data_IF_780000701901
#
_entry.id   IF_780000701901
#
_cell.length_a   1.000
_cell.length_b   1.000
_cell.length_c   1.000
_cell.angle_alpha   90.00
_cell.angle_beta   90.00
_cell.angle_gamma   90.00
#
_symmetry.space_group_name_H-M   'P 1'
#
loop_
_entity.id
_entity.type
_entity.pdbx_description
1 polymer ?
#
# COMPACT_ATOMS: atom_id res chain seq x y z
N UNK A 1 4.17 28.41 2.68
CA UNK A 1 5.06 27.37 2.87
C UNK A 1 5.60 27.07 4.70
N UNK A 2 5.16 25.52 4.86
CA UNK A 2 5.11 24.99 6.20
C UNK A 2 5.46 25.62 7.25
N UNK A 3 5.10 26.41 8.14
CA UNK A 3 5.74 26.53 9.45
C UNK A 3 5.75 25.71 10.40
N UNK A 4 7.05 24.17 9.90
CA UNK A 4 7.11 23.18 10.91
C UNK A 4 8.31 23.38 11.41
N UNK A 5 8.70 23.65 13.35
CA UNK A 5 9.29 24.13 13.92
C UNK A 5 9.91 22.88 13.83
N UNK A 6 11.18 22.72 12.77
CA UNK A 6 12.31 21.89 13.11
C UNK A 6 12.69 21.68 14.36
N UNK A 7 12.99 22.04 15.09
CA UNK A 7 13.37 22.38 16.69
C UNK A 7 12.94 21.29 17.23
N UNK A 8 11.63 20.64 16.85
CA UNK A 8 11.17 19.78 17.81
C UNK A 8 10.73 18.33 16.74
N UNK A 9 11.61 18.19 15.80
CA UNK A 9 12.01 17.33 15.16
C UNK A 9 13.07 16.34 15.50
N UNK A 10 13.32 15.15 15.32
CA UNK A 10 15.15 14.70 14.97
C UNK A 10 15.63 15.66 14.01
N UNK A 11 16.99 15.73 14.64
CA UNK A 11 17.92 16.76 13.88
C UNK A 11 18.22 17.01 12.17
N UNK A 12 18.24 14.91 11.88
CA UNK A 12 18.37 14.53 10.80
C UNK A 12 17.50 14.76 9.75
N UNK A 13 15.71 15.27 9.68
CA UNK A 13 14.65 15.24 9.34
C UNK A 13 14.52 16.08 8.58
N UNK A 14 15.61 17.31 8.99
CA UNK A 14 15.54 18.63 7.92
C UNK A 14 15.68 18.30 6.43
N UNK A 15 17.14 17.79 6.58
CA UNK A 15 18.65 17.32 5.67
C UNK A 15 17.58 16.30 4.87
N UNK A 16 16.85 14.97 5.22
CA UNK A 16 16.42 13.90 4.62
C UNK A 16 14.87 14.73 4.17
N UNK A 17 14.50 15.58 4.55
CA UNK A 17 13.27 15.82 3.63
C UNK A 17 13.40 17.55 2.96
N UNK A 18 14.99 17.91 2.96
CA UNK A 18 14.65 19.45 2.34
C UNK A 18 14.06 18.72 0.58
N UNK A 19 14.54 17.92 0.43
CA UNK A 19 14.07 17.37 -1.45
C UNK A 19 12.69 17.59 -1.41
N UNK A 20 11.96 17.42 -0.47
CA UNK A 20 10.44 17.06 -0.46
C UNK A 20 9.70 18.78 -0.37
N UNK A 21 10.42 19.58 0.54
CA UNK A 21 10.08 21.09 0.77
C UNK A 21 9.68 21.96 -0.66
N UNK A 22 10.71 22.11 -1.56
CA UNK A 22 10.77 22.77 -2.51
C UNK A 22 9.78 21.30 -3.95
N UNK A 23 9.27 20.51 -3.74
CA UNK A 23 8.82 19.86 -4.77
C UNK A 23 7.11 19.74 -4.50
N UNK A 24 6.53 20.57 -5.56
CA UNK A 24 5.26 20.74 -6.03
C UNK A 24 4.31 19.96 -6.65
N UNK A 25 4.94 18.95 -7.24
CA UNK A 25 4.44 18.02 -7.78
C UNK A 25 4.39 16.40 -6.89
N UNK A 26 3.10 15.76 -6.21
CA UNK A 26 3.12 14.99 -5.89
C UNK A 26 3.97 13.13 -6.78
N UNK A 27 3.43 13.54 -7.85
CA UNK A 27 4.47 12.46 -8.44
C UNK A 27 5.93 12.19 -7.84
N UNK A 28 6.72 13.34 -7.84
CA UNK A 28 8.00 13.15 -7.78
C UNK A 28 8.38 13.17 -6.31
N UNK A 29 6.92 13.35 -5.07
CA UNK A 29 7.54 12.98 -3.81
C UNK A 29 7.33 11.81 -3.90
N UNK A 30 6.36 11.05 -4.67
CA UNK A 30 6.74 9.20 -4.31
C UNK A 30 7.74 9.09 -5.04
N UNK A 31 8.28 9.10 -5.90
CA UNK A 31 9.68 8.84 -6.58
C UNK A 31 10.45 9.35 -5.92
N UNK A 32 10.76 10.11 -5.13
CA UNK A 32 12.26 10.70 -4.10
C UNK A 32 11.93 9.68 -2.38
N UNK A 33 10.54 9.06 -2.82
CA UNK A 33 10.13 8.66 -1.73
C UNK A 33 11.00 6.56 -1.75
N UNK A 34 10.11 6.50 -2.84
CA UNK A 34 10.94 4.87 -3.57
C UNK A 34 12.13 5.30 -3.60
N UNK A 35 12.91 6.36 -3.65
CA UNK A 35 14.52 6.18 -3.87
C UNK A 35 15.46 5.79 -2.15
N UNK A 36 14.56 6.53 -0.96
CA UNK A 36 14.27 6.24 0.40
C UNK A 36 14.25 4.78 0.55
N UNK A 37 13.87 4.05 -0.42
CA UNK A 37 12.73 3.10 -0.09
C UNK A 37 13.53 1.69 -0.54
N UNK A 38 14.85 2.20 -1.25
CA UNK A 38 15.51 0.72 -1.97
C UNK A 38 15.75 -0.07 -1.44
N UNK A 39 16.08 0.01 -0.37
CA UNK A 39 16.88 -1.30 0.55
C UNK A 39 15.81 -1.59 1.64
N UNK A 40 15.90 -2.86 2.19
CA UNK A 40 15.26 -3.41 3.57
C UNK A 40 15.50 -2.03 4.68
N UNK A 41 14.46 -2.42 5.13
CA UNK A 41 14.22 -1.52 6.82
C UNK A 41 14.99 -2.05 7.53
N UNK A 42 16.15 -1.18 7.96
CA UNK A 42 16.98 -1.25 9.00
C UNK A 42 16.30 -1.77 10.25
N UNK A 43 17.00 -2.89 10.98
CA UNK A 43 16.28 -3.30 11.97
C UNK A 43 17.44 -3.44 13.00
N UNK A 44 18.53 -2.82 13.09
CA UNK A 44 19.70 -2.51 14.28
C UNK A 44 19.43 -0.64 14.87
N UNK A 45 18.58 -0.02 14.01
CA UNK A 45 18.63 1.45 14.06
C UNK A 45 17.05 1.75 14.31
N UNK A 46 16.75 1.34 15.80
CA UNK A 46 15.09 1.78 15.88
C UNK A 46 14.76 2.09 17.39
N UNK A 47 13.75 2.39 18.27
CA UNK A 47 13.29 3.58 19.15
C UNK A 47 12.69 2.35 19.78
N UNK A 48 11.64 1.72 18.88
CA UNK A 48 10.44 0.81 19.99
C UNK A 48 10.80 -0.76 19.65
N UNK A 49 10.32 -1.24 20.53
CA UNK A 49 10.09 -2.89 19.70
C UNK A 49 9.23 -3.00 18.60
N UNK A 50 8.08 -2.04 18.71
CA UNK A 50 6.87 -2.34 17.70
C UNK A 50 7.94 -2.21 16.52
N UNK A 51 8.45 -1.33 15.94
CA UNK A 51 9.02 -0.99 15.23
C UNK A 51 9.74 -1.79 14.73
N UNK A 52 10.79 -2.36 15.68
CA UNK A 52 11.73 -3.63 15.34
C UNK A 52 10.73 -5.02 14.53
N UNK A 53 9.85 -5.10 15.35
CA UNK A 53 8.49 -6.15 14.83
C UNK A 53 7.70 -6.04 13.39
N UNK A 54 7.03 -4.92 13.19
CA UNK A 54 7.20 -3.88 11.67
C UNK A 54 8.43 -4.15 10.93
N UNK A 55 9.18 -3.89 11.06
CA UNK A 55 10.69 -3.68 10.13
C UNK A 55 10.66 -5.05 9.38
N UNK A 56 10.99 -6.20 10.90
CA UNK A 56 11.23 -7.62 10.06
C UNK A 56 9.57 -8.34 9.49
N UNK A 57 8.69 -8.16 9.58
CA UNK A 57 7.41 -8.35 8.99
C UNK A 57 7.52 -8.01 7.71
N UNK A 58 7.20 -6.05 7.37
CA UNK A 58 7.38 -5.96 5.90
C UNK A 58 8.35 -6.27 5.26
N UNK A 59 9.53 -6.55 6.21
CA UNK A 59 10.55 -7.02 4.96
C UNK A 59 10.35 -7.90 4.27
N UNK A 60 9.97 -9.33 5.38
CA UNK A 60 9.66 -10.43 4.97
C UNK A 60 8.64 -10.13 3.49
N UNK A 61 7.58 -9.53 3.81
CA UNK A 61 6.86 -9.89 3.03
C UNK A 61 6.74 -8.72 1.55
N UNK A 62 7.96 -7.69 1.42
CA UNK A 62 8.07 -7.50 0.46
C UNK A 62 9.80 -8.36 -0.42
N UNK A 63 10.38 -8.84 0.47
CA UNK A 63 11.13 -9.88 0.03
C UNK A 63 10.40 -10.68 -1.45
N UNK A 64 9.14 -11.29 -0.64
CA UNK A 64 8.38 -12.37 -0.84
C UNK A 64 7.77 -11.33 -2.61
N UNK A 65 6.89 -10.16 -2.23
CA UNK A 65 6.19 -9.73 -3.13
C UNK A 65 7.50 -9.18 -4.61
N UNK A 66 8.57 -9.14 -4.34
CA UNK A 66 9.77 -8.48 -4.94
C UNK A 66 10.05 -10.20 -5.78
N UNK A 67 10.13 -11.15 -5.01
CA UNK A 67 10.48 -12.77 -5.78
C UNK A 67 9.49 -12.93 -6.75
N UNK A 68 8.59 -12.39 -6.57
CA UNK A 68 7.33 -13.12 -7.63
C UNK A 68 7.50 -12.05 -8.72
N UNK A 69 7.40 -10.33 -8.83
CA UNK A 69 7.57 -9.59 -9.75
C UNK A 69 8.69 -10.07 -10.05
N UNK A 70 10.10 -10.25 -10.10
CA UNK A 70 11.23 -10.30 -10.57
C UNK A 70 10.97 -11.66 -11.50
N UNK A 71 10.53 -12.83 -10.77
CA UNK A 71 10.16 -14.06 -11.52
C UNK A 71 8.85 -13.91 -12.89
N UNK A 72 8.15 -13.09 -12.63
CA UNK A 72 7.36 -12.77 -13.33
C UNK A 72 7.74 -11.93 -14.74
N UNK A 73 8.73 -10.73 -14.39
CA UNK A 73 9.48 -9.91 -15.61
C UNK A 73 10.35 -10.60 -16.58
N UNK A 74 11.51 -11.32 -15.51
CA UNK A 74 12.75 -12.11 -16.08
C UNK A 74 11.77 -14.05 -17.03
N UNK A 75 10.66 -14.15 -16.50
CA UNK A 75 10.07 -14.98 -17.21
C UNK A 75 9.37 -14.58 -18.74
N UNK A 76 8.98 -13.24 -18.61
CA UNK A 76 8.38 -12.54 -19.49
C UNK A 76 9.74 -12.49 -20.56
N UNK A 77 10.56 -11.46 -20.34
CA UNK A 77 12.12 -11.52 -20.93
C UNK A 77 12.48 -12.60 -21.96
N UNK A 78 12.59 -13.98 -20.38
CA UNK A 78 13.34 -15.57 -21.38
C UNK A 78 12.15 -15.90 -22.76
N UNK A 79 10.97 -15.28 -22.13
CA UNK A 79 9.67 -15.79 -23.29
C UNK A 79 10.06 -15.15 -24.84
N UNK A 80 10.25 -13.95 -24.65
CA UNK A 80 10.09 -12.86 -25.34
C UNK A 80 11.64 -13.02 -26.18
N UNK A 81 12.51 -13.13 -25.72
CA UNK A 81 14.27 -13.64 -26.25
C UNK A 81 13.94 -15.41 -27.05
N UNK A 82 12.96 -16.16 -26.28
CA UNK A 82 12.06 -17.68 -27.42
C UNK A 82 11.43 -17.12 -28.60
N UNK A 83 11.18 -15.81 -28.61
CA UNK A 83 10.24 -15.31 -30.02
C UNK A 83 8.45 -15.69 -29.33
N UNK A 84 8.25 -15.46 -27.84
CA UNK A 84 7.11 -15.74 -27.40
C UNK A 84 6.88 -13.79 -27.15
N UNK A 85 6.18 -13.15 -27.85
CA UNK A 85 6.40 -11.75 -27.43
C UNK A 85 5.08 -11.79 -26.93
N UNK A 86 3.96 -12.43 -26.04
CA UNK A 86 2.70 -12.49 -25.75
C UNK A 86 2.61 -12.97 -24.47
N UNK A 87 4.11 -13.32 -23.68
CA UNK A 87 3.61 -14.05 -22.66
C UNK A 87 2.62 -12.92 -21.57
N UNK A 88 2.75 -11.82 -21.34
CA UNK A 88 2.11 -11.40 -20.14
C UNK A 88 0.48 -11.33 -20.36
N UNK A 89 0.02 -11.67 -22.24
CA UNK A 89 -1.30 -11.11 -22.09
C UNK A 89 -2.05 -13.24 -22.46
N UNK A 90 -1.29 -13.52 -22.28
CA UNK A 90 -1.92 -15.17 -22.27
C UNK A 90 -0.66 -16.23 -21.85
N UNK A 91 -0.73 -16.57 -20.64
CA UNK A 91 0.34 -17.10 -19.91
C UNK A 91 0.44 -18.44 -20.11
N UNK A 92 1.29 -19.62 -20.27
CA UNK A 92 1.05 -20.96 -20.66
C UNK A 92 0.46 -21.83 -19.45
N UNK A 93 -0.25 -22.57 -19.85
CA UNK A 93 -1.53 -23.12 -18.67
C UNK A 93 -1.11 -23.89 -17.74
N UNK A 94 0.00 -24.68 -18.04
CA UNK A 94 1.10 -24.81 -17.13
C UNK A 94 1.56 -24.06 -15.67
N UNK A 95 1.31 -22.71 -16.13
CA UNK A 95 1.63 -21.91 -15.01
C UNK A 95 0.80 -22.00 -13.93
N UNK A 96 -0.81 -21.94 -14.67
CA UNK A 96 -1.83 -22.22 -13.39
C UNK A 96 -2.20 -23.45 -12.81
N UNK A 97 -1.41 -24.63 -13.25
CA UNK A 97 -1.44 -25.87 -12.91
C UNK A 97 -1.18 -26.14 -10.82
N UNK A 98 -1.99 -27.01 -10.59
CA UNK A 98 -1.36 -27.58 -9.48
C UNK A 98 0.53 -27.81 -9.15
N UNK A 99 1.34 -26.74 -8.43
CA UNK A 99 2.58 -27.02 -8.60
C UNK A 99 3.02 -28.61 -8.42
N UNK A 100 2.41 -29.77 -7.86
CA UNK A 100 3.27 -30.80 -7.72
C UNK A 100 3.23 -31.56 -9.00
N UNK A 101 1.86 -31.37 -9.67
CA UNK A 101 2.01 -32.08 -11.31
C UNK A 101 2.94 -31.06 -12.01
N UNK A 102 3.36 -30.48 -12.07
CA UNK A 102 4.85 -29.96 -13.08
C UNK A 102 6.01 -29.99 -12.40
N UNK A 103 6.01 -30.82 -11.71
CA UNK A 103 7.27 -30.83 -10.92
C UNK A 103 8.51 -31.83 -11.59
N UNK A 104 9.45 -31.29 -12.21
CA UNK A 104 10.76 -32.03 -13.10
C UNK A 104 10.90 -32.99 -12.34
N UNK A 105 11.29 -33.29 -10.94
CA UNK A 105 12.00 -34.09 -9.76
C UNK A 105 10.77 -34.77 -9.77
N UNK A 106 9.97 -35.07 -9.68
CA UNK A 106 8.76 -36.43 -9.04
C UNK A 106 8.17 -37.07 -10.23
N UNK A 107 8.86 -37.70 -10.81
CA UNK A 107 8.25 -38.43 -12.11
C UNK A 107 7.21 -39.25 -11.98
N UNK A 108 6.81 -39.54 -10.41
CA UNK A 108 5.51 -40.45 -10.08
C UNK A 108 4.34 -39.65 -9.87
N UNK A 109 4.28 -38.09 -9.39
CA UNK A 109 3.28 -37.25 -9.84
C UNK A 109 2.92 -36.42 -10.86
N UNK A 110 4.47 -36.40 -11.58
CA UNK A 110 4.35 -35.94 -12.91
C UNK A 110 3.17 -36.40 -14.06
N UNK A 111 2.26 -35.89 -13.94
CA UNK A 111 1.10 -36.09 -15.23
C UNK A 111 1.10 -35.11 -16.14
N UNK A 112 0.75 -35.39 -17.50
CA UNK A 112 0.13 -34.42 -18.73
C UNK A 112 -0.80 -33.99 -18.44
N UNK A 113 -1.42 -32.73 -18.45
CA UNK A 113 -1.77 -32.05 -18.69
C UNK A 113 -3.77 -33.05 -19.25
N UNK A 114 -4.60 -32.80 -18.39
CA UNK A 114 -5.72 -33.40 -19.20
C UNK A 114 -6.55 -32.59 -20.32
N UNK A 115 -7.18 -32.64 -21.02
CA UNK A 115 -8.11 -32.29 -21.97
C UNK A 115 -9.37 -31.66 -20.80
N UNK A 116 -9.60 -32.24 -19.91
CA UNK A 116 -10.60 -31.38 -18.39
C UNK A 116 -10.28 -31.08 -17.43
N UNK A 117 -8.62 -30.98 -17.25
CA UNK A 117 -8.20 -30.46 -16.55
C UNK A 117 -7.51 -28.84 -17.23
N UNK A 118 -7.19 -28.90 -18.69
CA UNK A 118 -7.04 -27.86 -19.38
C UNK A 118 -8.40 -26.87 -19.21
N UNK A 119 -9.43 -27.27 -19.41
CA UNK A 119 -11.00 -26.99 -20.17
C UNK A 119 -11.20 -25.85 -18.51
N UNK A 120 -10.90 -26.54 -16.87
CA UNK A 120 -11.64 -26.15 -16.13
C UNK A 120 -10.38 -24.95 -15.54
N UNK A 121 -9.27 -24.91 -16.21
CA UNK A 121 -8.26 -23.80 -15.66
C UNK A 121 -8.51 -22.72 -16.48
N UNK A 122 -8.89 -23.17 -18.13
CA UNK A 122 -9.01 -22.04 -18.77
C UNK A 122 -10.66 -21.01 -18.27
N UNK A 123 -11.32 -22.05 -17.61
CA UNK A 123 -12.96 -21.09 -17.67
C UNK A 123 -12.70 -20.14 -16.27
N UNK A 124 -11.51 -20.71 -15.39
CA UNK A 124 -11.47 -20.30 -13.96
C UNK A 124 -10.72 -18.81 -14.42
N UNK A 125 -9.54 -18.95 -15.28
CA UNK A 125 -9.06 -17.74 -15.54
C UNK A 125 -9.98 -16.64 -16.70
N UNK A 126 -10.10 -17.12 -17.47
CA UNK A 126 -11.38 -16.41 -18.57
C UNK A 126 -12.26 -15.56 -17.08
N UNK A 127 -13.29 -16.47 -16.55
CA UNK A 127 -14.10 -16.18 -15.34
C UNK A 127 -13.19 -14.88 -14.58
N UNK A 128 -12.35 -15.09 -14.18
CA UNK A 128 -11.25 -14.44 -13.28
C UNK A 128 -11.08 -12.81 -13.89
N UNK A 129 -10.61 -13.20 -15.43
CA UNK A 129 -10.60 -11.83 -16.42
C UNK A 129 -11.22 -10.95 -16.46
N UNK A 130 -13.17 -11.46 -16.67
CA UNK A 130 -14.28 -10.93 -16.23
C UNK A 130 -14.61 -10.59 -15.41
N UNK A 131 -14.41 -11.32 -14.36
CA UNK A 131 -15.14 -10.53 -12.62
C UNK A 131 -14.07 -9.10 -12.38
N UNK A 132 -12.69 -9.10 -12.99
CA UNK A 132 -11.91 -8.30 -12.26
C UNK A 132 -11.48 -7.33 -13.65
N UNK A 133 -11.99 -7.48 -14.66
CA UNK A 133 -12.48 -6.51 -15.86
C UNK A 133 -10.64 -6.17 -16.43
N UNK A 134 -10.28 -7.76 -16.61
CA UNK A 134 -8.60 -7.46 -17.19
C UNK A 134 -8.79 -7.81 -18.63
N UNK A 135 -7.72 -7.73 -19.47
CA UNK A 135 -7.57 -8.43 -20.82
C UNK A 135 -6.55 -9.28 -20.61
N UNK A 136 -5.39 -9.18 -19.99
CA UNK A 136 -4.22 -10.15 -19.96
C UNK A 136 -4.17 -11.15 -18.71
N UNK A 137 -3.38 -12.37 -18.34
CA UNK A 137 -3.26 -13.10 -17.76
C UNK A 137 -2.54 -12.25 -16.14
N UNK A 138 -1.50 -11.21 -16.80
CA UNK A 138 -0.64 -10.86 -15.88
C UNK A 138 -1.05 -9.97 -14.95
N UNK A 139 -2.10 -9.04 -15.46
CA UNK A 139 -3.10 -8.16 -14.24
C UNK A 139 -3.20 -8.84 -13.30
N UNK A 140 -3.72 -10.17 -13.89
CA UNK A 140 -4.93 -10.61 -12.41
C UNK A 140 -3.82 -10.92 -11.41
N UNK A 141 -2.45 -11.81 -12.19
CA UNK A 141 -1.39 -12.45 -10.54
C UNK A 141 -1.11 -11.14 -10.02
N UNK A 142 -0.45 -10.13 -11.00
CA UNK A 142 0.05 -9.02 -10.25
C UNK A 142 -1.03 -8.29 -9.32
N UNK A 143 -1.79 -8.13 -9.72
CA UNK A 143 -3.48 -7.99 -8.60
C UNK A 143 -3.95 -8.58 -7.47
N UNK A 144 -3.08 -9.84 -8.00
CA UNK A 144 -3.47 -10.63 -6.26
C UNK A 144 -2.40 -10.52 -5.60
N UNK A 145 -0.94 -10.32 -5.98
CA UNK A 145 0.37 -10.32 -5.24
C UNK A 145 -0.05 -9.15 -4.15
N UNK A 146 -0.58 -7.98 -5.03
CA UNK A 146 -0.64 -6.84 -5.00
C UNK A 146 -1.39 -6.42 -3.70
N UNK A 147 -2.45 -7.40 -3.77
CA UNK A 147 -3.98 -7.73 -2.48
C UNK A 147 -3.51 -8.23 -1.67
N UNK A 148 -2.44 -9.13 -1.44
CA UNK A 148 -1.24 -9.62 -0.38
C UNK A 148 -0.72 -8.69 0.07
N UNK A 149 -0.16 -8.47 -0.19
CA UNK A 149 0.69 -7.11 0.03
C UNK A 149 -0.03 -6.28 0.78
N UNK A 150 -0.59 -5.54 0.26
CA UNK A 150 -1.32 -4.48 0.85
C UNK A 150 -2.72 -5.13 1.95
N UNK A 151 -3.12 -5.95 1.32
CA UNK A 151 -3.49 -6.20 3.54
C UNK A 151 -2.72 -6.92 4.25
N UNK A 152 -1.11 -7.60 4.16
CA UNK A 152 0.08 -7.61 5.12
C UNK A 152 0.26 -6.21 5.96
N UNK A 153 0.89 -4.84 4.95
CA UNK A 153 1.22 -4.02 5.29
C UNK A 153 -0.11 -3.12 5.65
N UNK A 154 -1.10 -3.50 5.97
CA UNK A 154 -2.23 -2.66 6.25
C UNK A 154 -2.04 -3.10 7.89
N UNK A 155 -2.19 -4.46 7.86
CA UNK A 155 -2.27 -5.32 9.11
C UNK A 155 -0.89 -5.47 9.99
N UNK A 156 -0.02 -4.53 9.05
CA UNK A 156 1.29 -4.79 10.10
C UNK A 156 1.45 -3.63 10.29
N UNK A 157 0.60 -1.81 10.00
CA UNK A 157 0.91 -0.89 10.07
C UNK A 157 -0.32 -0.69 11.55
N UNK A 158 -1.41 -1.03 11.23
CA UNK A 158 -2.84 -1.24 12.97
C UNK A 158 -1.69 -1.80 13.54
N UNK A 159 -0.96 -2.98 13.78
CA UNK A 159 -0.37 -3.27 15.00
C UNK A 159 0.45 -2.72 15.33
N UNK A 160 1.25 -1.97 14.85
CA UNK A 160 2.27 -0.98 15.34
C UNK A 160 1.92 -0.06 15.59
N UNK A 161 0.57 0.63 15.13
CA UNK A 161 0.10 2.03 16.03
C UNK A 161 -0.93 1.57 17.60
N UNK A 162 -1.32 0.16 17.51
CA UNK A 162 -2.22 -0.15 18.54
C UNK A 162 -0.46 -0.85 19.92
N UNK A 163 0.51 -1.26 18.79
CA UNK A 163 1.24 -1.51 20.18
C UNK A 163 2.38 -0.11 20.47
N UNK A 164 2.54 0.89 19.72
CA UNK A 164 2.70 2.47 19.85
C UNK A 164 1.49 3.12 21.00
N UNK A 165 0.73 2.80 21.34
CA UNK A 165 -0.33 3.07 22.44
C UNK A 165 0.12 2.56 23.64
N UNK A 166 0.22 1.49 23.83
CA UNK A 166 0.64 0.79 24.42
C UNK A 166 2.24 0.92 25.40
N UNK A 167 3.47 0.49 24.31
CA UNK A 167 4.63 0.66 24.64
C UNK A 167 4.97 1.82 24.79
N UNK A 168 4.86 3.04 24.16
CA UNK A 168 5.06 5.03 24.35
C UNK A 168 4.08 5.80 24.82
N UNK A 169 2.72 5.35 25.11
CA UNK A 169 1.45 6.55 25.11
C UNK A 169 0.67 5.66 26.45
N UNK A 170 1.36 4.32 27.05
CA UNK A 170 0.71 4.02 28.31
C UNK A 170 -0.95 3.83 28.31
N UNK A 171 -1.56 3.45 27.03
CA UNK A 171 -2.54 3.43 27.39
C UNK A 171 -2.60 1.65 27.84
N UNK A 172 -4.23 1.23 28.22
CA UNK A 172 -3.66 -0.31 29.05
C UNK A 172 -3.96 -0.79 27.57
N UNK A 173 -3.64 -2.26 27.46
CA UNK A 173 -3.67 -3.32 26.03
C UNK A 173 -5.38 -3.52 25.81
N UNK A 174 -6.25 -3.21 27.28
CA UNK A 174 -7.68 -3.23 26.36
C UNK A 174 -8.54 -2.01 26.06
N UNK A 175 -7.76 -0.74 26.22
CA UNK A 175 -8.35 0.30 25.65
C UNK A 175 -7.80 0.48 24.40
N UNK A 176 -5.94 0.36 24.02
CA UNK A 176 -5.95 0.39 22.79
C UNK A 176 -6.42 -0.94 21.74
N UNK A 177 -6.47 -1.89 21.82
CA UNK A 177 -7.24 -2.82 21.45
C UNK A 177 -8.89 -2.23 20.86
N UNK A 178 -9.35 -1.38 21.65
CA UNK A 178 -10.67 -1.17 21.53
C UNK A 178 -10.79 -0.03 20.61
N UNK A 179 -9.47 0.72 20.89
CA UNK A 179 -9.13 1.56 19.97
C UNK A 179 -9.25 1.47 18.58
N UNK A 180 -8.18 0.48 18.11
CA UNK A 180 -7.56 -0.04 17.16
C UNK A 180 -8.93 -0.66 15.99
N UNK A 181 -9.55 -1.07 17.25
CA UNK A 181 -10.98 -1.92 16.55
C UNK A 181 -12.29 -0.42 16.17
N UNK A 182 -12.71 0.42 17.19
CA UNK A 182 -13.51 1.21 16.52
C UNK A 182 -13.52 2.59 15.90
N UNK A 183 -11.67 2.42 15.83
CA UNK A 183 -11.36 3.74 14.31
C UNK A 183 -10.87 3.10 13.04
N UNK A 184 -11.04 4.30 12.25
CA UNK A 184 -10.51 3.85 10.91
C UNK A 184 -9.27 4.50 11.10
N UNK A 185 -7.90 3.57 10.19
CA UNK A 185 -6.51 3.59 10.60
C UNK A 185 -5.86 4.94 10.43
N UNK A 186 -6.64 6.28 9.47
CA UNK A 186 -6.06 7.32 9.37
C UNK A 186 -6.25 8.10 11.36
N UNK A 187 -7.90 7.75 11.87
CA UNK A 187 -7.95 8.16 13.16
C UNK A 187 -7.23 7.77 14.23
N UNK A 188 -6.66 6.44 13.99
CA UNK A 188 -5.96 5.91 14.80
C UNK A 188 -4.36 6.54 14.98
N UNK A 189 -4.20 7.02 13.91
CA UNK A 189 -2.98 7.46 13.42
C UNK A 189 -3.03 8.77 13.95
N UNK A 190 -3.86 9.48 13.75
CA UNK A 190 -3.93 11.02 14.39
C UNK A 190 -3.98 10.75 15.58
N UNK A 191 -4.94 9.70 16.22
CA UNK A 191 -4.75 9.62 18.10
C UNK A 191 -3.08 9.64 18.33
N UNK A 192 -2.56 8.92 17.39
CA UNK A 192 -1.09 8.62 18.41
C UNK A 192 0.22 9.94 18.00
N UNK A 193 -0.17 10.40 16.66
CA UNK A 193 0.15 11.82 16.37
C UNK A 193 0.16 12.63 17.40
N UNK A 194 -1.11 13.14 17.51
CA UNK A 194 -1.61 14.36 18.44
C UNK A 194 -0.99 14.22 19.77
N UNK A 195 -1.28 12.85 20.59
CA UNK A 195 -0.10 12.34 21.75
C UNK A 195 1.30 12.26 21.84
N UNK A 196 1.83 12.58 20.71
CA UNK A 196 3.19 12.66 20.50
C UNK A 196 3.90 14.05 20.56
N UNK A 197 3.66 14.62 18.88
CA UNK A 197 3.78 15.66 18.76
C UNK A 197 3.16 16.17 17.68
N UNK A 198 2.13 17.34 17.43
CA UNK A 198 1.76 18.26 16.09
C UNK A 198 2.39 18.48 15.35
N UNK A 199 4.01 18.77 15.22
CA UNK A 199 4.70 19.07 14.26
C UNK A 199 4.80 17.47 13.19
N UNK A 200 4.57 16.19 13.86
CA UNK A 200 5.04 15.27 13.15
C UNK A 200 3.48 15.61 11.98
N UNK A 201 2.90 15.69 12.33
CA UNK A 201 1.27 16.09 11.16
C UNK A 201 1.89 16.59 10.20
N UNK A 202 2.21 17.97 10.30
CA UNK A 202 3.10 19.02 9.29
C UNK A 202 3.60 18.17 8.77
N UNK A 203 4.75 17.79 8.83
CA UNK A 203 5.52 17.28 8.14
C UNK A 203 4.80 16.02 7.43
N UNK A 204 4.12 15.03 8.03
CA UNK A 204 3.31 14.08 7.01
C UNK A 204 2.70 14.94 5.89
N UNK A 205 1.36 15.67 6.11
CA UNK A 205 1.44 16.64 5.27
C UNK A 205 2.41 17.93 4.11
N UNK A 206 3.68 17.78 4.49
CA UNK A 206 4.45 17.86 3.54
C UNK A 206 5.08 17.25 2.65
N UNK A 207 4.96 15.68 3.36
CA UNK A 207 5.07 14.69 2.17
C UNK A 207 4.07 14.48 1.46
N UNK A 208 3.23 14.67 1.74
CA UNK A 208 1.69 14.25 1.51
C UNK A 208 0.21 15.46 2.01
N UNK A 209 0.36 16.17 1.25
CA UNK A 209 -0.87 17.36 1.81
C UNK A 209 -2.71 16.24 2.47
N UNK A 210 -2.65 15.45 1.89
CA UNK A 210 -3.55 14.72 2.01
C UNK A 210 -3.94 13.07 2.70
N UNK A 211 -2.86 13.35 3.28
CA UNK A 211 -2.31 11.65 3.58
C UNK A 211 -3.29 11.02 4.46
N UNK A 212 -4.12 11.97 5.70
CA UNK A 212 -4.89 10.95 6.33
C UNK A 212 -6.22 10.80 5.82
N UNK A 213 -6.71 11.60 4.79
CA UNK A 213 -7.75 11.25 3.16
C UNK A 213 -7.06 9.99 2.31
N UNK A 214 -5.95 10.06 1.99
CA UNK A 214 -5.31 8.73 0.99
C UNK A 214 -5.63 7.28 2.50
N UNK A 215 -4.88 7.61 3.50
CA UNK A 215 -4.93 6.04 4.84
C UNK A 215 -6.89 6.15 4.91
N UNK A 216 -7.90 6.84 4.94
CA UNK A 216 -8.67 6.57 5.40
C UNK A 216 -9.65 6.12 3.95
N UNK A 217 -9.30 6.12 2.76
CA UNK A 217 -9.47 5.66 1.61
C UNK A 217 -8.97 3.86 1.38
N UNK A 218 -7.54 4.10 2.03
CA UNK A 218 -7.05 2.75 1.85
C UNK A 218 -7.72 2.19 2.67
N UNK A 219 -8.07 2.14 3.87
CA UNK A 219 -9.23 1.43 4.89
C UNK A 219 -10.29 0.69 4.53
N UNK A 220 -11.15 2.21 3.68
CA UNK A 220 -12.42 1.44 2.78
C UNK A 220 -11.82 0.55 1.79
N UNK A 221 -10.92 0.49 0.86
CA UNK A 221 -10.95 -0.22 -0.18
C UNK A 221 -10.56 -1.48 0.51
N UNK A 222 -9.56 -1.88 1.13
CA UNK A 222 -9.36 -2.47 2.36
C UNK A 222 -10.55 -3.52 2.38
N UNK A 223 -11.52 -2.85 3.41
CA UNK A 223 -12.63 -3.55 3.75
C UNK A 223 -13.60 -3.67 2.64
N UNK A 224 -13.53 -3.43 1.88
CA UNK A 224 -14.50 -3.41 -0.25
C UNK A 224 -13.60 -4.65 -0.12
N UNK A 225 -12.51 -5.36 -0.47
CA UNK A 225 -11.68 -6.20 -0.86
C UNK A 225 -11.80 -7.78 0.19
N UNK A 226 -11.73 -7.35 1.23
CA UNK A 226 -11.83 -8.53 2.54
C UNK A 226 -13.42 -8.96 2.57
N UNK A 227 -14.41 -7.73 2.45
CA UNK A 227 -15.64 -8.40 3.01
C UNK A 227 -16.76 -8.02 1.76
N UNK A 228 -16.55 -7.35 0.17
CA UNK A 228 -17.08 -7.41 -0.86
C UNK A 228 -16.40 -7.73 -2.30
N UNK A 229 -15.30 -8.69 -1.66
CA UNK A 229 -14.33 -9.16 -2.83
C UNK A 229 -13.76 -7.98 -4.29
N UNK A 230 -13.40 -6.47 -3.61
CA UNK A 230 -13.03 -5.26 -4.46
C UNK A 230 -14.45 -4.87 -5.65
N UNK A 231 -16.05 -5.03 -5.30
CA UNK A 231 -16.70 -4.53 -6.04
C UNK A 231 -17.46 -3.77 -5.22
N UNK A 232 -17.34 -2.27 -5.86
CA UNK A 232 -17.58 -1.02 -5.24
C UNK A 232 -18.81 -0.88 -5.30
N UNK A 233 -19.68 -1.28 -4.02
CA UNK A 233 -21.16 -1.50 -4.32
C UNK A 233 -21.61 0.38 -4.01
N UNK A 234 -22.44 0.65 -4.43
CA UNK A 234 -23.57 1.91 -4.07
C UNK A 234 -23.16 2.45 -2.77
N UNK A 235 -23.01 1.70 -1.71
CA UNK A 235 -22.69 2.01 -0.26
C UNK A 235 -21.08 2.63 -0.26
N UNK A 236 -20.32 1.62 -0.85
CA UNK A 236 -18.86 2.33 -0.82
C UNK A 236 -18.63 3.65 -1.43
N UNK A 237 -19.49 3.75 -2.51
CA UNK A 237 -19.35 4.89 -3.44
C UNK A 237 -19.89 6.18 -2.32
N UNK A 238 -21.24 6.13 -2.12
CA UNK A 238 -21.88 7.29 -1.27
C UNK A 238 -20.97 7.39 -0.41
N UNK A 239 -20.43 6.80 0.79
CA UNK A 239 -19.42 6.52 1.84
C UNK A 239 -18.07 7.98 1.06
N UNK A 240 -17.77 7.46 0.15
CA UNK A 240 -16.44 8.19 -0.44
C UNK A 240 -17.19 9.58 -1.22
N UNK A 241 -18.01 9.23 -1.53
CA UNK A 241 -18.63 11.15 -2.29
C UNK A 241 -18.90 11.52 -0.69
N UNK A 242 -19.52 11.41 0.44
CA UNK A 242 -19.99 11.90 1.92
C UNK A 242 -18.36 12.60 2.18
N UNK A 243 -17.11 11.72 1.96
CA UNK A 243 -16.07 12.53 2.37
C UNK A 243 -14.89 12.45 1.64
N UNK A 244 -15.18 13.45 0.66
CA UNK A 244 -14.54 13.89 -0.41
C UNK A 244 -13.32 13.33 -0.73
N UNK A 245 -13.27 11.86 -0.83
CA UNK A 245 -12.56 11.01 -0.88
C UNK A 245 -12.15 10.58 -3.01
N UNK A 246 -13.19 10.87 -3.48
CA UNK A 246 -13.63 10.46 -5.00
C UNK A 246 -14.75 11.87 -5.15
N UNK A 247 -13.51 12.12 -6.47
CA UNK A 247 -14.15 13.14 -7.76
C UNK A 247 -14.78 12.46 -9.01
N UNK A 248 -15.67 13.41 -9.68
CA UNK A 248 -16.20 13.10 -10.72
C UNK A 248 -14.58 13.18 -12.06
N UNK A 249 -14.53 12.48 -12.85
CA UNK A 249 -13.38 12.51 -13.87
C UNK A 249 -14.21 12.64 -15.01
N UNK A 250 -13.95 13.77 -16.11
CA UNK A 250 -14.24 14.18 -16.94
C UNK A 250 -12.98 14.01 -18.52
N UNK A 251 -13.58 13.48 -18.91
CA UNK A 251 -12.50 13.61 -20.44
C UNK A 251 -12.88 15.43 -21.15
N UNK A 252 -12.24 15.69 -21.89
CA UNK A 252 -12.16 16.72 -22.93
C UNK A 252 -12.84 16.36 -24.39
N UNK A 253 -13.95 16.17 -25.00
CA UNK A 253 -14.28 16.36 -25.98
C UNK A 253 -13.30 17.01 -26.94
N UNK A 254 -12.34 16.84 -27.92
CA UNK A 254 -11.36 17.64 -28.87
C UNK A 254 -12.21 18.29 -29.64
N UNK A 255 -13.43 17.63 -30.49
CA UNK A 255 -14.01 18.46 -31.67
C UNK A 255 -15.05 19.71 -30.54
N UNK A 256 -15.17 19.22 -29.91
CA UNK A 256 -16.48 20.33 -28.87
C UNK A 256 -16.09 20.90 -27.93
N UNK A 257 -14.99 20.64 -27.41
CA UNK A 257 -14.39 21.14 -25.64
C UNK A 257 -15.46 21.14 -24.63
N UNK A 258 -16.39 19.62 -24.86
CA UNK A 258 -17.75 19.27 -23.81
C UNK A 258 -17.00 18.45 -23.10
N UNK A 259 -17.44 18.44 -21.87
CA UNK A 259 -16.85 17.46 -20.89
C UNK A 259 -17.76 16.26 -20.71
N UNK A 260 -16.95 15.42 -20.73
CA UNK A 260 -17.74 13.94 -21.32
C UNK A 260 -17.22 12.72 -19.46
N UNK A 261 -18.39 12.72 -19.04
CA UNK A 261 -18.13 12.13 -17.44
C UNK A 261 -17.13 10.69 -18.10
N UNK A 262 -16.17 10.21 -17.24
CA UNK A 262 -15.55 8.84 -17.42
C UNK A 262 -15.97 8.43 -16.32
N UNK A 263 -16.61 8.77 -15.36
CA UNK A 263 -16.69 8.01 -13.81
C UNK A 263 -16.27 8.55 -13.00
N UNK A 264 -15.32 7.62 -11.54
CA UNK A 264 -15.08 8.30 -10.81
C UNK A 264 -13.08 8.69 -10.29
N UNK A 265 -12.22 9.44 -10.03
CA UNK A 265 -11.00 9.35 -9.60
C UNK A 265 -11.11 9.54 -8.05
N UNK A 266 -10.04 8.89 -7.43
CA UNK A 266 -9.39 9.30 -6.36
C UNK A 266 -8.92 10.87 -5.97
N UNK A 267 -9.30 11.50 -5.18
CA UNK A 267 -8.66 12.87 -5.27
C UNK A 267 -7.53 13.13 -4.74
N UNK A 268 -7.18 12.53 -4.00
CA UNK A 268 -5.83 12.17 -3.05
C UNK A 268 -4.14 11.35 -3.93
N UNK A 269 -4.89 10.60 -5.36
CA UNK A 269 -3.53 10.19 -5.98
C UNK A 269 -3.48 11.02 -7.36
N UNK A 270 -2.04 11.55 -7.18
CA UNK A 270 -1.58 12.53 -8.11
C UNK A 270 -1.53 11.91 -10.08
N UNK A 271 -2.02 10.94 -9.74
CA UNK A 271 -2.03 10.14 -10.84
C UNK A 271 -3.56 9.82 -11.94
N UNK A 272 -3.57 10.03 -13.15
CA UNK A 272 -5.18 9.60 -13.88
C UNK A 272 -5.35 8.27 -13.67
N UNK A 273 -5.74 7.88 -12.34
CA UNK A 273 -6.08 6.71 -11.64
C UNK A 273 -7.19 6.12 -12.84
N UNK A 274 -7.39 4.36 -12.84
CA UNK A 274 -7.95 3.77 -13.53
C UNK A 274 -9.77 3.97 -12.95
N UNK A 275 -10.33 4.66 -13.54
CA UNK A 275 -11.43 5.41 -13.32
C UNK A 275 -12.25 3.73 -12.31
N UNK A 276 -12.87 4.25 -10.77
CA UNK A 276 -13.90 3.81 -10.24
C UNK A 276 -15.13 3.92 -10.79
N UNK A 277 -15.52 3.00 -10.77
CA UNK A 277 -16.96 2.93 -11.11
C UNK A 277 -18.12 2.15 -10.21
N UNK A 278 -19.17 2.34 -10.26
CA UNK A 278 -19.92 1.66 -9.25
C UNK A 278 -20.55 0.00 -10.07
N UNK A 279 -20.41 -0.62 -8.77
CA UNK A 279 -20.32 -2.12 -9.27
C UNK A 279 -19.39 -2.85 -9.90
N UNK A 280 -18.20 -2.32 -10.36
CA UNK A 280 -16.95 -2.63 -10.58
C UNK A 280 -15.76 -3.00 -9.73
N UNK A 281 -14.73 -3.97 -10.09
CA UNK A 281 -14.02 -3.87 -9.53
C UNK A 281 -12.97 -2.94 -9.11
N UNK A 282 -12.67 -2.55 -7.97
CA UNK A 282 -11.14 -1.62 -8.00
C UNK A 282 -10.15 -2.18 -7.82
N UNK A 283 -9.08 -1.73 -8.76
CA UNK A 283 -7.51 -2.18 -8.49
C UNK A 283 -7.12 -1.70 -7.31
N UNK A 284 -6.40 -2.65 -6.85
CA UNK A 284 -5.63 -2.04 -5.10
C UNK A 284 -4.18 -1.74 -5.85
N UNK A 285 -3.79 -2.98 -7.16
CA UNK A 285 -1.94 -2.41 -7.43
C UNK A 285 -1.23 -1.43 -7.23
N UNK A 286 -2.09 0.31 -7.95
CA UNK A 286 -1.98 0.94 -7.88
C UNK A 286 -1.61 1.98 -5.91
N UNK A 287 -3.02 1.62 -5.47
CA UNK A 287 -2.97 1.96 -3.97
C UNK A 287 -1.73 1.28 -3.13
N UNK A 288 -1.43 0.13 -3.19
CA UNK A 288 -0.58 -1.33 -2.40
C UNK A 288 0.80 -0.54 -2.91
N UNK A 289 1.02 0.00 -4.05
CA UNK A 289 2.69 0.63 -3.99
C UNK A 289 2.44 2.15 -3.35
N UNK A 290 1.68 3.05 -3.78
CA UNK A 290 1.41 4.25 -2.88
C UNK A 290 1.76 3.87 -1.29
N UNK A 291 0.52 3.29 -0.82
CA UNK A 291 0.64 2.56 0.64
C UNK A 291 1.79 2.58 1.29
N UNK A 292 2.61 1.34 0.85
CA UNK A 292 3.99 0.77 1.12
C UNK A 292 4.71 1.80 1.46
N UNK A 293 4.68 2.53 0.90
CA UNK A 293 6.06 4.08 0.96
C UNK A 293 5.68 4.89 1.53
N UNK A 294 4.13 5.09 1.59
CA UNK A 294 3.73 6.29 3.43
C UNK A 294 3.77 5.07 4.06
N UNK A 295 3.03 4.34 4.27
CA UNK A 295 3.42 3.34 5.27
C UNK A 295 5.06 3.54 6.33
N UNK A 296 5.74 2.89 5.54
CA UNK A 296 7.01 2.88 5.55
C UNK A 296 7.80 3.95 6.43
N UNK A 297 7.47 5.31 5.68
CA UNK A 297 8.01 6.11 6.11
C UNK A 297 7.04 6.91 6.73
N UNK A 298 6.05 6.74 7.47
CA UNK A 298 5.45 7.04 8.55
C UNK A 298 5.52 6.75 9.81
N UNK A 299 5.70 5.14 9.80
CA UNK A 299 6.52 4.52 10.91
C UNK A 299 8.03 5.02 10.67
N UNK A 300 8.55 5.50 10.15
CA UNK A 300 9.95 6.01 10.29
C UNK A 300 9.92 6.95 11.12
N UNK A 301 8.95 8.13 10.60
CA UNK A 301 8.68 9.41 11.23
C UNK A 301 8.63 9.17 12.58
N UNK A 302 7.32 8.25 13.45
CA UNK A 302 6.80 7.94 14.54
C UNK A 302 7.92 7.67 15.05
N UNK A 303 8.62 6.48 14.85
CA UNK A 303 10.15 5.75 15.49
C UNK A 303 10.90 6.61 16.00
N UNK A 304 11.25 7.20 15.34
CA UNK A 304 12.30 8.36 15.05
C UNK A 304 12.13 9.56 16.20
N UNK A 305 11.21 10.06 16.53
CA UNK A 305 10.52 10.98 16.95
C UNK A 305 10.43 10.90 18.56
N UNK A 306 10.81 9.11 19.25
CA UNK A 306 10.56 9.12 20.06
C UNK A 306 12.40 9.11 20.48
N UNK A 307 13.33 9.11 20.21
CA UNK A 307 15.04 9.38 19.75
C UNK A 307 15.35 10.68 20.73
N UNK A 308 14.48 11.82 20.25
CA UNK A 308 14.06 12.98 20.90
C UNK A 308 13.61 13.00 22.64
N UNK A 309 12.32 12.59 22.58
CA UNK A 309 11.78 12.84 23.65
C UNK A 309 12.76 11.80 24.88
N UNK A 310 13.36 10.81 24.52
CA UNK A 310 13.83 9.46 25.59
C UNK A 310 15.03 10.54 25.94
N UNK A 311 15.75 11.67 25.34
CA UNK A 311 16.77 12.15 25.51
C UNK A 311 16.45 13.11 26.52
N UNK A 312 15.44 14.06 26.00
CA UNK A 312 14.67 15.09 26.99
C UNK A 312 14.81 14.52 28.51
N UNK A 313 13.77 13.70 28.66
CA UNK A 313 13.80 12.70 29.85
C UNK A 313 14.73 12.27 30.57
N UNK A 314 15.69 12.01 30.12
CA UNK A 314 16.91 11.45 30.56
C UNK A 314 18.27 12.92 31.46
N UNK A 315 17.85 14.11 30.51
CA UNK A 315 18.28 15.26 30.56
C UNK A 315 17.47 16.19 32.23
N UNK A 316 16.12 15.93 31.92
CA UNK A 316 15.08 16.26 33.43
C UNK A 316 15.61 15.41 34.98
N UNK A 317 16.08 14.03 34.28
CA UNK A 317 16.25 13.33 35.96
C UNK A 317 17.74 13.55 36.45
N UNK A 318 18.56 14.01 36.00
CA UNK A 318 19.79 14.24 36.34
C UNK A 318 19.75 16.24 37.16
N UNK A 319 18.52 16.69 37.27
CA UNK A 319 18.46 17.91 37.80
C UNK A 319 17.69 17.39 39.37
N UNK A 320 17.58 16.55 39.69
CA UNK A 320 16.93 16.53 41.30
C UNK A 320 17.43 15.83 42.13
#
# INVERSE_FOLDING_TARGET
>A
MNDINWSLLPTDFKEKYESLVSCEHELITLEILKKFDTLPIKTNEYCTKSYLIFAKEYNSILITAHFFENLLMLEDIRQEKNGHNWFQIEIPIDYFRYPAFNNPKDEFLKKPITKEEKTLLTEVIETTKQNMHYRNDENIIKENLHKLEFISVYSFFEAYLENILIEKLKFTEQDASKKTKYNSLDKLLKIVIDELNPEIEKLLKLIKKDIFEFIEFCYLVRNLHTHKLGVADKKFMKQCFEKGLIENAYGIRVESGEKVPRGYIHTTIGLNNKIIEENKYITISVLSVYFRNFTREIIYIIDSSFNKIDNTNKLNKNYF
#
